data_IF_190444151581
#
_entry.id   IF_190444151581
#
_cell.length_a   1.000
_cell.length_b   1.000
_cell.length_c   1.000
_cell.angle_alpha   90.00
_cell.angle_beta   90.00
_cell.angle_gamma   90.00
#
_symmetry.space_group_name_H-M   'P 1'
#
loop_
_entity.id
_entity.type
_entity.pdbx_description
1 polymer ?
#
# COMPACT_ATOMS: atom_id res chain seq x y z
N UNK A 1 -1.98 -7.77 -11.60
CA UNK A 1 -2.26 -6.56 -10.36
C UNK A 1 -3.84 -7.23 -9.80
N UNK A 2 -3.29 -7.55 -8.29
CA UNK A 2 -4.51 -7.72 -7.29
C UNK A 2 -4.86 -6.26 -6.97
N UNK A 3 -6.30 -6.04 -7.30
CA UNK A 3 -6.45 -4.62 -6.86
C UNK A 3 -7.42 -4.64 -5.23
N UNK A 4 -6.58 -3.96 -4.62
CA UNK A 4 -7.33 -3.76 -3.51
C UNK A 4 -8.69 -2.96 -3.11
N UNK A 5 -9.84 -3.59 -2.22
CA UNK A 5 -11.31 -2.55 -2.36
C UNK A 5 -10.93 -1.04 -1.74
N UNK A 6 -9.63 -0.69 -1.26
CA UNK A 6 -9.02 0.35 -0.72
C UNK A 6 -8.92 1.46 -1.29
N UNK A 7 -7.98 0.78 -2.75
CA UNK A 7 -7.88 1.06 -3.86
C UNK A 7 -9.00 1.69 -5.05
N UNK A 8 -9.52 1.11 -5.44
CA UNK A 8 -11.36 1.35 -6.09
C UNK A 8 -11.87 2.51 -5.09
N UNK A 9 -11.85 2.29 -4.06
CA UNK A 9 -12.50 3.48 -2.91
C UNK A 9 -11.82 5.04 -3.29
N UNK A 10 -10.64 4.65 -3.17
CA UNK A 10 -9.90 6.04 -3.03
C UNK A 10 -9.65 6.68 -4.58
N UNK A 11 -9.95 5.99 -5.49
CA UNK A 11 -9.84 5.93 -6.94
C UNK A 11 -11.26 7.07 -7.55
N UNK A 12 -12.04 6.39 -7.08
CA UNK A 12 -13.55 6.69 -7.03
C UNK A 12 -13.76 8.13 -5.90
N UNK A 13 -13.03 8.10 -4.84
CA UNK A 13 -13.54 9.90 -4.37
C UNK A 13 -12.21 10.48 -5.06
N UNK A 14 -11.54 10.73 -5.76
CA UNK A 14 -10.87 11.17 -6.14
C UNK A 14 -11.15 12.01 -7.74
N UNK A 15 -12.39 10.67 -8.37
CA UNK A 15 -13.36 11.26 -9.33
C UNK A 15 -14.16 12.24 -9.08
N UNK A 16 -14.56 12.10 -7.81
CA UNK A 16 -15.55 12.81 -6.89
C UNK A 16 -16.93 12.11 -6.93
N UNK A 17 -16.74 10.64 -7.10
CA UNK A 17 -17.70 9.57 -6.99
C UNK A 17 -18.01 9.52 -5.46
N UNK A 18 -19.62 9.19 -5.30
CA UNK A 18 -19.85 8.85 -3.41
C UNK A 18 -19.82 6.95 -3.40
N UNK A 19 -18.47 6.38 -3.07
CA UNK A 19 -18.68 5.19 -3.06
C UNK A 19 -18.55 4.80 -1.48
N UNK A 20 -19.22 3.86 -0.85
CA UNK A 20 -19.42 3.10 0.58
C UNK A 20 -18.65 2.13 0.66
N UNK A 21 -18.27 2.71 1.76
CA UNK A 21 -17.51 0.59 2.47
C UNK A 21 -18.00 -0.25 2.30
N UNK A 22 -19.32 -0.14 2.30
CA UNK A 22 -20.40 -1.44 2.34
C UNK A 22 -20.31 -2.02 0.74
N UNK A 23 -19.70 -1.27 -0.19
CA UNK A 23 -19.84 -1.80 -1.57
C UNK A 23 -18.75 -2.72 -1.76
N UNK A 24 -19.23 -4.05 -2.34
CA UNK A 24 -18.27 -4.71 -2.67
C UNK A 24 -17.02 -4.74 -4.15
N UNK A 25 -15.93 -5.31 -4.40
CA UNK A 25 -15.41 -5.23 -5.73
C UNK A 25 -15.57 -5.02 -6.79
N UNK A 26 -16.67 -5.84 -7.16
CA UNK A 26 -17.30 -5.60 -7.88
C UNK A 26 -18.28 -4.31 -8.70
N UNK A 27 -19.34 -3.88 -7.18
CA UNK A 27 -20.36 -2.61 -7.43
C UNK A 27 -18.93 -1.74 -7.50
N UNK A 28 -17.50 -1.87 -6.92
CA UNK A 28 -17.07 -0.40 -7.17
C UNK A 28 -16.17 -0.41 -8.38
N UNK A 29 -16.36 -1.38 -8.93
CA UNK A 29 -15.46 -1.60 -10.74
C UNK A 29 -16.72 -1.15 -11.59
N UNK A 30 -17.73 -1.76 -11.50
CA UNK A 30 -18.86 -1.23 -12.12
C UNK A 30 -19.23 0.61 -11.71
N UNK A 31 -19.27 1.08 -10.69
CA UNK A 31 -19.34 2.27 -10.41
C UNK A 31 -17.79 3.12 -10.89
N UNK A 32 -16.90 2.93 -11.31
CA UNK A 32 -15.56 3.08 -11.83
C UNK A 32 -15.76 3.39 -13.63
N UNK A 33 -16.33 2.40 -14.09
CA UNK A 33 -16.50 2.52 -15.05
C UNK A 33 -17.68 3.14 -15.69
N UNK A 34 -18.99 3.15 -14.95
CA UNK A 34 -19.75 4.41 -15.07
C UNK A 34 -19.67 5.47 -14.74
N UNK A 35 -19.08 5.83 -13.67
CA UNK A 35 -18.24 7.55 -14.07
C UNK A 35 -17.87 8.06 -15.28
N UNK A 36 -18.94 9.32 -15.36
CA UNK A 36 -18.60 9.97 -16.44
C UNK A 36 -17.66 10.41 -16.82
N UNK A 37 -16.34 10.95 -15.58
CA UNK A 37 -15.26 11.25 -16.03
C UNK A 37 -14.25 10.04 -16.67
N UNK A 38 -14.59 9.18 -15.53
CA UNK A 38 -13.87 7.37 -16.80
C UNK A 38 -14.24 7.66 -17.75
N UNK A 39 -15.47 7.79 -18.65
CA UNK A 39 -15.86 7.34 -19.57
C UNK A 39 -15.71 8.81 -20.54
N UNK A 40 -14.76 9.92 -20.10
CA UNK A 40 -14.39 11.08 -20.96
C UNK A 40 -12.77 10.94 -21.11
N UNK A 41 -12.39 10.33 -20.09
CA UNK A 41 -11.07 10.38 -20.13
C UNK A 41 -10.39 9.39 -19.50
N UNK A 42 -10.74 8.25 -19.82
CA UNK A 42 -10.61 6.78 -19.78
C UNK A 42 -9.04 6.37 -19.50
N UNK A 43 -7.99 6.96 -21.11
CA UNK A 43 -6.86 6.55 -20.45
C UNK A 43 -5.78 7.35 -19.60
N UNK A 44 -6.19 8.27 -19.19
CA UNK A 44 -5.95 9.06 -18.00
C UNK A 44 -6.27 8.29 -16.51
N UNK A 45 -7.34 7.99 -16.17
CA UNK A 45 -7.93 7.62 -15.18
C UNK A 45 -7.34 6.09 -15.33
N UNK A 46 -6.73 5.93 -16.48
CA UNK A 46 -6.21 3.81 -16.28
C UNK A 46 -4.76 4.25 -15.96
N UNK A 47 -4.04 4.90 -16.47
CA UNK A 47 -3.10 5.74 -15.69
C UNK A 47 -2.51 6.24 -14.76
N UNK A 48 -3.79 6.90 -13.92
CA UNK A 48 -3.41 7.58 -12.85
C UNK A 48 -3.86 6.35 -11.83
N UNK A 49 -4.82 5.50 -12.36
CA UNK A 49 -5.18 4.08 -11.32
C UNK A 49 -3.64 2.93 -11.37
N UNK A 50 -2.66 2.75 -12.17
CA UNK A 50 -1.86 1.89 -12.62
C UNK A 50 -1.04 2.86 -11.39
N UNK A 51 -0.70 3.90 -11.95
CA UNK A 51 0.63 4.79 -11.07
C UNK A 51 0.07 4.91 -9.53
N UNK A 52 -1.19 5.05 -9.41
CA UNK A 52 -1.86 5.14 -7.79
C UNK A 52 -1.38 3.66 -7.13
N UNK A 53 -1.80 2.64 -7.57
CA UNK A 53 -1.37 1.51 -7.22
C UNK A 53 -0.11 0.93 -7.18
N UNK A 54 0.65 1.23 -7.89
CA UNK A 54 2.15 1.07 -8.13
C UNK A 54 2.92 1.53 -7.01
N UNK A 55 2.84 2.85 -6.63
CA UNK A 55 3.38 3.50 -5.75
C UNK A 55 2.85 3.31 -4.41
N UNK A 56 1.75 2.71 -4.17
CA UNK A 56 1.29 2.07 -2.89
C UNK A 56 1.55 0.42 -2.60
N UNK A 57 1.91 0.06 -3.74
CA UNK A 57 2.80 -1.86 -3.84
C UNK A 57 4.01 -1.40 -3.44
N UNK A 58 4.66 -0.34 -3.46
CA UNK A 58 5.92 0.04 -3.32
C UNK A 58 6.21 0.48 -2.07
N UNK A 59 5.45 1.61 -1.55
CA UNK A 59 5.36 2.23 -0.20
C UNK A 59 5.61 0.66 0.81
N UNK A 60 4.19 -0.17 0.57
CA UNK A 60 4.30 -0.97 1.68
C UNK A 60 5.41 -2.13 1.19
N UNK A 61 6.12 -2.33 0.19
CA UNK A 61 7.03 -3.07 0.43
C UNK A 61 8.45 -2.14 1.55
N UNK A 62 8.53 -0.93 1.10
CA UNK A 62 9.41 -0.07 1.34
C UNK A 62 9.20 -0.20 2.94
N UNK A 63 7.91 -0.47 3.41
CA UNK A 63 7.42 -0.39 5.44
C UNK A 63 7.66 -1.59 5.78
N UNK A 64 7.56 -2.75 5.10
CA UNK A 64 7.48 -4.02 5.23
C UNK A 64 9.14 -4.05 5.88
N UNK A 65 10.24 -3.98 4.58
CA UNK A 65 11.59 -4.19 4.03
C UNK A 65 12.12 -3.16 5.96
N UNK A 66 11.56 -1.93 6.14
CA UNK A 66 11.73 -1.33 7.25
C UNK A 66 11.29 -2.38 8.74
N UNK A 67 10.53 -2.16 8.84
CA UNK A 67 9.85 -2.82 10.35
C UNK A 67 11.13 -3.80 10.24
N UNK A 68 10.85 -5.05 9.20
CA UNK A 68 12.16 -6.16 9.01
C UNK A 68 13.51 -6.03 9.65
N UNK A 69 13.75 -4.73 9.17
CA UNK A 69 15.37 -4.17 9.46
C UNK A 69 15.49 -3.46 11.10
N UNK A 70 14.21 -2.82 11.64
CA UNK A 70 14.41 -2.36 12.74
C UNK A 70 14.04 -3.75 13.78
N UNK A 71 13.22 -4.54 13.45
CA UNK A 71 13.40 -5.93 14.34
C UNK A 71 14.60 -6.90 14.32
N UNK A 72 15.49 -6.71 12.91
CA UNK A 72 16.14 -7.48 13.51
C UNK A 72 17.54 -6.76 13.91
N UNK A 73 17.26 -5.39 14.18
CA UNK A 73 18.33 -4.84 14.83
C UNK A 73 17.99 -4.69 16.02
N UNK A 74 17.17 -4.87 16.71
CA UNK A 74 16.12 -4.93 18.13
C UNK A 74 16.27 -6.07 18.86
N UNK A 75 16.56 -7.08 17.77
CA UNK A 75 17.15 -8.91 18.31
C UNK A 75 18.41 -8.79 18.37
N UNK A 76 19.04 -7.93 17.45
CA UNK A 76 20.64 -8.11 17.30
C UNK A 76 21.14 -7.06 18.99
N UNK A 77 20.53 -6.07 19.02
CA UNK A 77 20.49 -5.17 20.06
C UNK A 77 20.73 -6.35 21.58
N UNK A 78 19.44 -7.06 21.77
CA UNK A 78 18.96 -7.49 22.60
C UNK A 78 19.97 -8.86 23.10
N UNK A 79 20.62 -9.61 21.82
CA UNK A 79 21.86 -10.56 21.95
C UNK A 79 22.82 -9.81 22.12
N UNK A 80 23.42 -9.04 22.04
CA UNK A 80 23.86 -8.53 22.78
C UNK A 80 24.22 -7.82 24.35
N UNK A 81 22.73 -7.51 24.91
CA UNK A 81 22.67 -7.57 25.94
C UNK A 81 22.72 -8.78 26.99
N UNK A 82 22.29 -9.68 26.30
CA UNK A 82 22.24 -11.20 26.81
C UNK A 82 23.05 -12.10 26.84
N UNK A 83 24.22 -11.70 25.99
CA UNK A 83 25.64 -12.05 26.16
C UNK A 83 26.86 -11.32 25.68
N UNK A 84 26.81 -10.40 26.95
CA UNK A 84 28.02 -9.22 26.35
C UNK A 84 29.24 -9.81 26.00
N UNK A 85 29.67 -10.06 24.90
CA UNK A 85 31.28 -10.15 24.81
C UNK A 85 32.08 -9.84 26.08
N UNK A 86 32.67 -10.69 26.66
CA UNK A 86 33.46 -10.49 27.47
C UNK A 86 34.74 -10.00 26.95
N UNK A 87 35.20 -9.01 27.09
CA UNK A 87 36.55 -8.61 26.83
C UNK A 87 37.40 -8.89 27.97
N UNK A 88 37.91 -10.38 27.55
CA UNK A 88 39.25 -10.25 28.52
C UNK A 88 40.47 -9.37 27.97
N UNK A 89 40.67 -8.92 28.61
CA UNK A 89 41.50 -8.22 29.27
C UNK A 89 42.82 -8.62 29.29
N UNK A 90 44.03 -8.76 28.38
CA UNK A 90 45.47 -9.06 28.40
C UNK A 90 46.10 -8.43 29.32
#
# INVERSE_FOLDING_TARGET
>A
MNVKKEDLLYVLRELNEIAGDSLKIVELKQKLLGSKVFLKEEECVRVFFITTIEERIEEEQWNKEWNRRQKESEEEYQRERKFPKRIFSI
#
